data_IF_115371954807
#
_entry.id   IF_115371954807
#
_cell.length_a   1.000
_cell.length_b   1.000
_cell.length_c   1.000
_cell.angle_alpha   90.00
_cell.angle_beta   90.00
_cell.angle_gamma   90.00
#
_symmetry.space_group_name_H-M   'P 1'
#
loop_
_entity.id
_entity.type
_entity.pdbx_description
1 polymer ?
#
# COMPACT_ATOMS: atom_id res chain seq x y z
N UNK A 1 1.86 4.30 23.23
CA UNK A 1 1.62 5.42 22.50
C UNK A 1 0.81 5.35 20.97
N UNK A 2 -0.62 5.38 21.10
CA UNK A 2 -1.33 4.98 20.17
C UNK A 2 -1.28 6.32 19.38
N UNK A 3 -0.66 6.20 17.86
CA UNK A 3 -1.13 6.70 16.55
C UNK A 3 -2.37 6.05 16.16
N UNK A 4 -3.75 6.45 16.06
CA UNK A 4 -4.53 6.10 15.23
C UNK A 4 -4.54 6.30 13.83
N UNK A 5 -4.85 5.18 12.60
CA UNK A 5 -5.05 5.29 11.38
C UNK A 5 -5.64 4.95 11.01
N UNK A 6 -6.52 5.74 10.29
CA UNK A 6 -7.94 4.95 9.88
C UNK A 6 -7.29 5.19 7.68
N UNK A 7 -7.83 4.53 7.23
CA UNK A 7 -8.05 4.51 5.66
C UNK A 7 -9.27 4.63 5.20
N UNK A 8 -9.69 5.49 4.13
CA UNK A 8 -10.77 5.56 3.60
C UNK A 8 -10.54 5.96 2.20
N UNK A 9 -11.59 4.82 1.42
CA UNK A 9 -11.16 4.77 -0.16
C UNK A 9 -12.72 5.66 -0.92
N UNK A 10 -12.41 6.65 -1.69
CA UNK A 10 -13.15 7.70 -2.23
C UNK A 10 -13.96 6.34 -3.36
N UNK A 11 -15.49 7.10 -3.30
CA UNK A 11 -16.67 5.83 -4.14
C UNK A 11 -15.88 4.32 -4.33
N UNK A 12 -15.82 3.89 -3.27
CA UNK A 12 -15.56 2.18 -3.68
C UNK A 12 -16.88 1.68 -2.44
N UNK A 13 -18.25 1.88 -2.66
CA UNK A 13 -18.80 1.53 -1.37
C UNK A 13 -18.85 -0.68 -1.26
N UNK A 14 -18.43 -0.74 -3.14
CA UNK A 14 -18.07 -2.49 -3.12
C UNK A 14 -16.40 -3.08 -2.44
N UNK A 15 -15.52 -2.42 -2.42
CA UNK A 15 -14.75 -2.20 -2.57
C UNK A 15 -13.53 -2.97 -3.40
N UNK A 16 -14.11 -3.10 -4.82
CA UNK A 16 -13.94 -3.08 -5.95
C UNK A 16 -13.54 -2.20 -7.60
N UNK A 17 -11.62 -2.44 -7.62
CA UNK A 17 -11.34 -1.30 -8.41
C UNK A 17 -11.42 -2.30 -9.81
N UNK A 18 -11.26 -1.91 -11.01
CA UNK A 18 -10.92 -2.29 -12.49
C UNK A 18 -10.30 -1.81 -12.79
N UNK A 19 -8.99 -2.56 -13.76
CA UNK A 19 -8.01 -2.10 -14.85
C UNK A 19 -8.03 -0.39 -15.06
N UNK A 20 -7.46 0.52 -14.67
CA UNK A 20 -7.71 1.68 -15.24
C UNK A 20 -8.25 2.59 -14.39
N UNK A 21 -9.26 2.27 -13.22
CA UNK A 21 -9.48 3.04 -12.26
C UNK A 21 -9.03 3.79 -11.41
N UNK A 22 -8.82 5.06 -11.14
CA UNK A 22 -8.21 5.86 -10.35
C UNK A 22 -8.37 5.41 -8.86
N UNK A 23 -7.48 4.84 -7.94
CA UNK A 23 -7.78 4.72 -6.57
C UNK A 23 -7.35 5.93 -5.89
N UNK A 24 -8.34 6.66 -5.19
CA UNK A 24 -7.31 7.65 -4.06
C UNK A 24 -8.86 7.29 -2.89
N UNK A 25 -8.33 8.00 -1.83
CA UNK A 25 -9.04 8.14 -0.59
C UNK A 25 -8.08 8.95 0.10
N UNK A 26 -8.51 9.20 1.26
CA UNK A 26 -8.04 9.91 3.07
C UNK A 26 -7.95 8.77 3.70
N UNK A 27 -6.13 9.36 4.48
CA UNK A 27 -5.61 8.78 5.93
C UNK A 27 -6.18 9.95 6.73
N UNK A 28 -6.57 9.33 7.58
CA UNK A 28 -7.05 10.08 9.09
C UNK A 28 -5.61 9.80 10.39
N UNK A 29 -5.33 10.56 10.87
CA UNK A 29 -4.52 10.27 11.71
C UNK A 29 -4.46 11.01 12.81
N UNK A 30 -4.69 10.02 14.15
CA UNK A 30 -4.83 11.21 15.42
C UNK A 30 -3.76 10.74 16.31
N UNK A 31 -3.05 11.79 17.08
CA UNK A 31 -1.84 11.61 17.43
C UNK A 31 -1.77 12.34 18.59
N UNK A 32 -1.51 11.33 19.79
CA UNK A 32 -1.62 11.40 21.68
C UNK A 32 -1.38 12.53 21.99
N UNK A 33 0.11 12.54 21.18
CA UNK A 33 1.72 13.59 21.89
C UNK A 33 2.57 13.92 20.39
N UNK A 34 3.33 15.18 20.64
CA UNK A 34 4.02 15.73 19.54
C UNK A 34 5.06 14.48 19.49
N UNK A 35 5.13 13.90 18.04
CA UNK A 35 6.86 13.29 18.03
C UNK A 35 7.47 13.86 16.62
N UNK A 36 8.90 13.65 17.03
CA UNK A 36 9.79 13.42 15.92
C UNK A 36 9.32 12.85 14.74
N UNK A 37 9.48 12.90 13.78
CA UNK A 37 9.45 12.13 12.49
C UNK A 37 10.70 12.80 11.12
N UNK A 38 10.63 11.29 10.61
CA UNK A 38 11.15 12.50 9.01
C UNK A 38 9.92 12.55 7.68
N UNK A 39 9.11 11.89 7.89
CA UNK A 39 8.16 12.27 7.11
C UNK A 39 6.78 10.91 7.00
N UNK A 40 6.04 11.22 6.59
CA UNK A 40 4.85 10.39 6.21
C UNK A 40 4.18 9.88 4.66
N UNK A 41 4.45 8.59 4.72
CA UNK A 41 4.26 8.19 3.53
C UNK A 41 3.05 7.17 3.02
N UNK A 42 2.14 7.09 2.02
CA UNK A 42 1.25 5.83 1.95
C UNK A 42 1.75 5.33 0.92
N UNK A 43 1.61 4.19 1.36
CA UNK A 43 2.50 3.06 -0.33
C UNK A 43 0.87 1.93 -0.62
N UNK A 44 0.90 2.34 -2.21
CA UNK A 44 -0.56 1.35 -2.40
C UNK A 44 0.55 -0.07 -3.42
N UNK A 45 0.20 -1.27 -2.60
CA UNK A 45 0.92 -2.02 -3.85
C UNK A 45 -0.08 -2.60 -3.98
N UNK A 46 0.38 -4.11 -4.94
CA UNK A 46 -0.61 -4.93 -5.75
C UNK A 46 -0.13 -5.86 -6.59
N UNK A 47 0.35 -6.77 -6.21
CA UNK A 47 0.56 -8.50 -6.66
C UNK A 47 0.25 -9.40 -6.90
N UNK A 48 0.02 -10.46 -7.69
CA UNK A 48 -0.33 -11.50 -8.01
C UNK A 48 1.05 -12.28 -7.61
N UNK A 49 0.76 -13.41 -7.12
CA UNK A 49 1.14 -15.07 -6.56
C UNK A 49 0.37 -15.72 -7.14
N UNK A 50 0.83 -16.85 -7.96
CA UNK A 50 0.33 -17.87 -8.80
C UNK A 50 1.51 -19.27 -8.59
N UNK A 51 0.95 -20.16 -8.20
CA UNK A 51 0.93 -21.71 -8.45
C UNK A 51 0.51 -22.64 -8.85
N UNK A 52 1.15 -23.33 -9.94
CA UNK A 52 0.31 -23.99 -10.44
C UNK A 52 1.20 -25.47 -10.87
N UNK A 53 0.23 -26.61 -11.33
CA UNK A 53 1.37 -27.76 -11.83
C UNK A 53 1.07 -27.76 -13.23
N UNK A 54 2.49 -28.08 -13.93
CA UNK A 54 2.49 -28.55 -15.46
C UNK A 54 2.30 -29.82 -15.03
N UNK A 55 1.77 -30.70 -15.93
CA UNK A 55 1.80 -31.89 -16.56
C UNK A 55 3.12 -32.11 -17.43
N UNK A 56 3.52 -32.93 -17.43
CA UNK A 56 4.10 -33.40 -18.58
C UNK A 56 3.38 -34.16 -19.92
N UNK A 57 3.91 -33.94 -20.82
CA UNK A 57 3.33 -34.61 -22.19
C UNK A 57 3.04 -36.11 -22.02
N UNK A 58 1.83 -36.85 -22.21
CA UNK A 58 1.58 -38.02 -22.19
C UNK A 58 1.92 -39.33 -21.64
N UNK A 59 3.23 -39.49 -22.20
CA UNK A 59 4.58 -40.07 -22.34
C UNK A 59 5.80 -39.59 -20.76
N UNK A 60 5.62 -38.71 -20.04
CA UNK A 60 5.92 -38.09 -19.52
C UNK A 60 5.22 -38.13 -18.09
N UNK A 61 5.48 -38.47 -17.04
CA UNK A 61 5.04 -38.94 -16.60
C UNK A 61 5.08 -38.03 -14.80
N UNK A 62 5.84 -36.93 -15.38
CA UNK A 62 6.71 -35.70 -14.49
C UNK A 62 5.64 -34.55 -14.04
N UNK A 63 5.46 -34.18 -13.08
CA UNK A 63 4.78 -33.23 -12.88
C UNK A 63 5.74 -32.31 -11.94
N UNK A 64 5.90 -30.76 -12.76
CA UNK A 64 6.66 -29.77 -12.29
C UNK A 64 5.56 -29.20 -11.60
N UNK A 65 6.20 -28.79 -10.20
CA UNK A 65 5.58 -27.27 -9.60
C UNK A 65 6.09 -26.35 -10.07
N UNK A 66 5.25 -25.39 -10.91
CA UNK A 66 5.60 -24.16 -11.31
C UNK A 66 4.96 -23.01 -10.55
N UNK A 67 5.42 -21.82 -10.43
CA UNK A 67 5.45 -20.61 -9.32
C UNK A 67 5.52 -19.34 -10.46
N UNK A 68 4.36 -18.03 -10.36
CA UNK A 68 5.12 -16.49 -10.56
C UNK A 68 4.29 -15.66 -9.70
N UNK A 69 5.16 -14.84 -10.14
CA UNK A 69 5.08 -13.46 -8.66
C UNK A 69 4.91 -12.28 -10.10
N UNK A 70 4.22 -11.19 -10.43
CA UNK A 70 3.87 -10.43 -10.50
C UNK A 70 3.32 -9.02 -10.07
N UNK A 71 3.98 -7.67 -9.92
CA UNK A 71 3.43 -6.40 -9.27
C UNK A 71 2.99 -6.47 -10.52
N UNK A 72 1.65 -5.45 -9.80
CA UNK A 72 0.44 -4.63 -11.09
C UNK A 72 0.43 -3.08 -10.24
N UNK A 73 0.35 -3.07 -9.02
CA UNK A 73 0.66 -1.57 -8.26
C UNK A 73 1.55 -1.37 -7.73
N UNK A 74 2.35 -0.21 -7.97
CA UNK A 74 3.34 -0.28 -6.96
C UNK A 74 3.54 1.61 -7.00
N UNK A 75 2.68 2.24 -6.45
CA UNK A 75 2.58 3.69 -5.83
C UNK A 75 3.56 4.01 -4.36
N UNK A 76 3.54 5.12 -4.91
CA UNK A 76 4.54 5.76 -2.88
C UNK A 76 4.54 7.27 -3.23
N UNK A 77 3.67 7.78 -2.18
CA UNK A 77 3.54 9.22 -2.09
C UNK A 77 3.88 10.00 -0.56
N UNK A 78 4.21 10.98 -0.43
CA UNK A 78 4.84 11.54 0.79
C UNK A 78 3.82 12.57 0.99
N UNK A 79 2.66 12.36 2.42
CA UNK A 79 1.92 13.34 2.71
C UNK A 79 2.03 14.52 3.23
N UNK A 80 3.34 14.10 4.59
CA UNK A 80 4.67 14.84 5.26
C UNK A 80 5.60 14.82 4.70
N UNK A 81 6.46 15.64 4.94
CA UNK A 81 7.82 15.80 5.18
C UNK A 81 8.81 14.93 4.45
N UNK A 82 9.71 14.33 3.78
CA UNK A 82 10.57 13.46 2.86
C UNK A 82 11.65 12.80 4.12
N UNK A 83 12.08 11.77 3.51
CA UNK A 83 13.05 10.76 3.73
C UNK A 83 14.44 11.71 2.77
N UNK A 84 14.22 12.11 1.95
CA UNK A 84 15.50 12.62 1.17
C UNK A 84 16.38 13.59 1.54
N UNK A 85 16.09 14.22 2.77
CA UNK A 85 16.76 15.34 3.50
C UNK A 85 16.65 14.47 5.17
N UNK A 86 17.93 14.19 5.77
CA UNK A 86 17.40 13.58 6.99
C UNK A 86 17.12 14.53 8.21
N UNK A 87 16.60 15.57 8.04
CA UNK A 87 16.07 16.33 8.71
C UNK A 87 14.69 15.80 9.50
N UNK A 88 14.54 16.04 10.70
CA UNK A 88 12.91 16.08 11.01
C UNK A 88 12.69 16.89 11.14
N UNK A 89 11.00 16.41 12.04
CA UNK A 89 9.75 17.67 11.95
C UNK A 89 9.42 17.38 13.01
N UNK A 90 8.93 18.76 14.29
CA UNK A 90 7.70 17.87 14.91
C UNK A 90 6.43 18.37 14.38
N UNK A 91 5.94 16.80 14.81
CA UNK A 91 4.81 16.40 14.18
C UNK A 91 3.82 16.84 15.98
N UNK A 92 2.87 17.95 16.07
CA UNK A 92 2.66 17.29 17.01
C UNK A 92 1.07 16.97 17.38
N UNK A 93 0.74 16.72 18.61
CA UNK A 93 -0.93 16.25 19.36
C UNK A 93 -1.68 16.77 18.22
N UNK A 94 -2.46 15.84 17.56
CA UNK A 94 -3.64 16.23 17.13
C UNK A 94 -4.22 15.64 16.29
N UNK A 95 -5.32 15.58 15.63
CA UNK A 95 -6.24 15.17 14.25
C UNK A 95 -5.71 15.22 13.03
N UNK A 96 -5.06 14.84 11.53
CA UNK A 96 -4.69 14.63 10.35
C UNK A 96 -5.60 13.89 9.33
N UNK A 97 -6.10 15.04 8.32
CA UNK A 97 -6.54 13.83 6.94
C UNK A 97 -5.58 14.42 5.95
N UNK A 98 -5.04 13.28 5.56
CA UNK A 98 -4.00 13.33 4.27
C UNK A 98 -4.57 12.93 2.99
N UNK A 99 -5.01 13.20 1.99
CA UNK A 99 -5.77 12.48 0.21
C UNK A 99 -4.19 12.01 0.06
N UNK A 100 -5.05 10.74 -1.03
CA UNK A 100 -3.92 9.87 -1.38
C UNK A 100 -4.26 9.97 -2.91
N UNK A 101 -3.69 9.48 -4.00
CA UNK A 101 -4.01 9.39 -5.54
C UNK A 101 -2.71 8.38 -6.01
#
# INVERSE_FOLDING_TARGET
>A
MPIECLISFDNNPQGVYYAGQELSGVVDLSVDATKRIKGIHVTVSGYAKIRWIKKGYPRDSERAMCRAYRSYLSSRSYVLGSCANNSSIDWPAGEYSYTFH
#
